data_IF_569625007864
#
_entry.id   IF_569625007864
#
_cell.length_a   1.000
_cell.length_b   1.000
_cell.length_c   1.000
_cell.angle_alpha   90.00
_cell.angle_beta   90.00
_cell.angle_gamma   90.00
#
_symmetry.space_group_name_H-M   'P 1'
#
loop_
_entity.id
_entity.type
_entity.pdbx_description
1 polymer ?
#
# COMPACT_ATOMS: atom_id res chain seq x y z
N UNK A 1 -113.93 67.05 36.91
CA UNK A 1 -112.66 66.72 37.93
C UNK A 1 -113.24 65.36 38.07
N UNK A 2 -111.96 64.36 38.46
CA UNK A 2 -111.74 63.19 38.32
C UNK A 2 -111.06 62.55 36.76
N UNK A 3 -110.07 61.82 36.96
CA UNK A 3 -108.74 61.14 37.16
C UNK A 3 -107.99 60.33 36.66
N UNK A 4 -106.57 60.88 36.38
CA UNK A 4 -106.13 59.68 36.54
C UNK A 4 -105.39 58.83 35.55
N UNK A 5 -104.62 58.48 34.42
CA UNK A 5 -103.92 57.08 34.55
C UNK A 5 -102.38 57.10 33.57
N UNK A 6 -101.47 57.20 34.36
CA UNK A 6 -100.75 56.98 33.90
C UNK A 6 -99.51 55.85 33.21
N UNK A 7 -98.91 55.84 32.16
CA UNK A 7 -98.71 54.48 31.24
C UNK A 7 -97.45 54.54 31.34
N UNK A 8 -96.53 53.76 31.96
CA UNK A 8 -94.99 53.32 32.42
C UNK A 8 -94.79 52.13 31.03
N UNK A 9 -93.82 52.51 29.83
CA UNK A 9 -93.71 51.52 29.07
C UNK A 9 -92.27 50.85 30.09
N UNK A 10 -92.45 49.53 30.33
CA UNK A 10 -91.31 48.95 30.85
C UNK A 10 -90.82 47.68 29.18
N UNK A 11 -89.78 48.31 28.71
CA UNK A 11 -89.26 47.83 27.56
C UNK A 11 -88.33 46.62 28.44
N UNK A 12 -88.38 44.86 28.58
CA UNK A 12 -87.68 44.31 28.66
C UNK A 12 -86.80 43.85 27.44
N UNK A 13 -85.77 44.34 27.60
CA UNK A 13 -84.50 43.55 27.31
C UNK A 13 -84.77 42.32 27.55
N UNK A 14 -84.55 41.38 26.47
CA UNK A 14 -84.24 40.03 26.92
C UNK A 14 -82.78 39.73 26.59
N UNK A 15 -81.63 39.54 27.57
CA UNK A 15 -79.73 39.44 27.12
C UNK A 15 -80.27 37.86 27.29
N UNK A 16 -80.01 37.29 25.91
CA UNK A 16 -79.76 36.04 26.00
C UNK A 16 -78.18 35.58 25.96
N UNK A 17 -78.31 35.30 27.06
CA UNK A 17 -76.92 34.68 27.73
C UNK A 17 -76.73 33.52 26.94
N UNK A 18 -75.59 33.71 25.78
CA UNK A 18 -75.06 32.48 25.39
C UNK A 18 -74.26 32.16 26.09
N UNK A 19 -75.13 30.94 26.83
CA UNK A 19 -74.02 29.58 27.21
C UNK A 19 -72.81 29.24 26.63
N UNK A 20 -71.96 29.87 27.04
CA UNK A 20 -70.13 29.96 26.45
C UNK A 20 -69.80 28.16 27.64
N UNK A 21 -69.41 27.39 26.80
CA UNK A 21 -68.82 26.11 26.87
C UNK A 21 -67.30 26.11 27.06
N UNK A 22 -66.91 25.62 28.68
CA UNK A 22 -65.29 26.00 28.89
C UNK A 22 -64.67 24.34 29.00
N UNK A 23 -63.66 24.37 28.06
CA UNK A 23 -62.53 23.04 28.08
C UNK A 23 -61.00 23.34 29.05
N UNK A 24 -60.73 22.48 29.88
CA UNK A 24 -59.65 22.30 30.60
C UNK A 24 -58.49 21.77 29.59
N UNK A 25 -57.57 22.05 29.46
CA UNK A 25 -56.26 21.53 29.03
C UNK A 25 -55.54 21.01 29.66
N UNK A 26 -54.68 20.15 29.72
CA UNK A 26 -53.65 19.45 30.51
C UNK A 26 -52.86 19.20 29.90
N UNK A 27 -51.22 19.84 29.96
CA UNK A 27 -50.06 19.17 29.21
C UNK A 27 -49.34 18.03 29.94
N UNK A 28 -48.48 16.70 29.27
CA UNK A 28 -47.71 16.22 29.99
C UNK A 28 -46.45 16.67 29.23
N UNK A 29 -45.56 17.27 29.01
CA UNK A 29 -45.18 17.28 30.41
C UNK A 29 -45.62 18.83 30.75
N UNK A 30 -45.74 19.00 32.12
CA UNK A 30 -46.32 20.03 32.82
C UNK A 30 -45.84 21.29 32.38
N UNK A 31 -44.45 21.80 31.84
CA UNK A 31 -43.70 22.44 31.84
C UNK A 31 -44.44 23.17 30.03
N UNK A 32 -44.92 22.69 29.55
CA UNK A 32 -45.48 23.33 28.29
C UNK A 32 -46.42 23.92 28.20
N UNK A 33 -46.41 24.61 27.32
CA UNK A 33 -46.42 26.48 27.38
C UNK A 33 -48.03 26.22 26.22
N UNK A 34 -49.36 26.26 26.20
CA UNK A 34 -50.14 26.35 25.68
C UNK A 34 -50.67 28.24 25.40
N UNK A 35 -50.37 27.86 23.43
CA UNK A 35 -50.61 28.99 23.03
C UNK A 35 -52.27 29.25 21.98
N UNK A 36 -53.00 29.95 22.24
CA UNK A 36 -53.91 30.21 21.76
C UNK A 36 -53.60 31.12 20.16
N UNK A 37 -54.53 30.32 19.34
CA UNK A 37 -53.87 31.06 17.68
C UNK A 37 -54.88 32.26 17.45
N UNK A 38 -54.73 33.69 17.45
CA UNK A 38 -55.59 34.55 17.08
C UNK A 38 -56.41 34.58 15.70
N UNK A 39 -57.15 35.84 15.18
CA UNK A 39 -57.29 35.77 14.27
C UNK A 39 -56.12 35.93 12.96
N UNK A 40 -55.05 36.59 13.37
CA UNK A 40 -53.78 36.74 12.44
C UNK A 40 -53.07 35.98 12.60
N UNK A 41 -53.19 34.75 13.03
CA UNK A 41 -52.57 33.64 12.91
C UNK A 41 -51.05 33.34 14.27
N UNK A 42 -51.04 34.63 14.99
CA UNK A 42 -50.62 34.79 16.06
C UNK A 42 -50.32 34.18 17.15
N UNK A 43 -49.75 33.44 17.79
CA UNK A 43 -49.46 32.60 19.33
C UNK A 43 -49.68 33.73 20.25
N UNK A 44 -50.43 33.76 20.95
CA UNK A 44 -50.83 34.27 22.65
C UNK A 44 -51.01 32.80 23.56
N UNK A 45 -50.13 33.36 24.67
CA UNK A 45 -49.78 32.08 25.49
C UNK A 45 -50.86 32.35 26.30
N UNK A 46 -51.59 31.22 26.55
CA UNK A 46 -52.78 31.05 27.67
C UNK A 46 -52.78 30.02 28.94
N UNK A 47 -51.36 29.41 29.01
CA UNK A 47 -51.34 28.99 30.23
C UNK A 47 -49.64 27.95 30.06
N UNK A 48 -49.29 27.21 31.21
CA UNK A 48 -48.21 26.31 31.11
C UNK A 48 -48.39 25.64 32.01
N UNK A 49 -48.34 24.21 31.22
CA UNK A 49 -49.03 23.06 31.82
C UNK A 49 -50.55 22.77 32.01
N UNK A 50 -51.78 23.65 32.46
CA UNK A 50 -52.83 24.09 31.63
C UNK A 50 -53.61 25.04 31.75
N UNK A 51 -54.56 24.88 30.77
CA UNK A 51 -55.43 26.20 30.44
C UNK A 51 -56.41 26.02 30.60
N UNK A 52 -57.58 26.86 31.00
CA UNK A 52 -59.02 26.88 30.85
C UNK A 52 -59.57 27.69 29.82
N UNK A 53 -60.12 27.19 28.50
CA UNK A 53 -59.95 27.84 27.44
C UNK A 53 -61.99 27.95 27.00
N UNK A 54 -62.34 29.28 27.07
CA UNK A 54 -64.13 29.72 26.48
C UNK A 54 -64.10 29.15 25.52
N UNK A 55 -64.91 28.40 24.75
CA UNK A 55 -65.56 28.23 23.73
C UNK A 55 -66.99 28.60 23.41
N UNK A 56 -66.61 29.55 22.56
CA UNK A 56 -68.29 30.29 22.17
C UNK A 56 -68.68 29.16 20.88
N UNK A 57 -70.39 29.06 20.40
CA UNK A 57 -70.95 28.56 20.67
C UNK A 57 -70.26 28.78 18.51
N UNK A 58 -70.33 27.58 17.90
CA UNK A 58 -70.03 27.97 16.76
C UNK A 58 -68.41 28.30 15.68
N UNK A 59 -67.55 28.71 17.24
CA UNK A 59 -66.30 30.04 17.02
C UNK A 59 -65.28 29.04 17.15
N UNK A 60 -64.90 28.06 16.04
CA UNK A 60 -63.48 27.56 16.18
C UNK A 60 -62.25 27.39 17.20
N UNK A 61 -61.47 27.16 17.79
CA UNK A 61 -60.51 28.04 18.97
C UNK A 61 -59.36 26.83 18.06
N UNK A 62 -58.31 26.99 17.73
CA UNK A 62 -56.88 26.04 17.52
C UNK A 62 -55.84 26.81 19.02
N UNK A 63 -55.55 26.09 18.91
CA UNK A 63 -54.35 25.71 20.07
C UNK A 63 -53.02 25.49 19.19
N UNK A 64 -52.08 26.19 20.07
CA UNK A 64 -50.93 24.75 19.52
C UNK A 64 -49.83 24.76 21.13
N UNK A 65 -49.42 23.85 21.30
CA UNK A 65 -48.72 23.55 22.46
C UNK A 65 -47.24 23.35 22.36
N UNK A 66 -46.30 23.89 22.91
CA UNK A 66 -44.97 23.97 22.98
C UNK A 66 -44.11 23.57 23.66
N UNK A 67 -43.10 22.97 23.61
CA UNK A 67 -42.01 22.36 24.61
C UNK A 67 -40.98 22.36 23.85
N UNK A 68 -39.53 23.25 24.21
CA UNK A 68 -38.46 22.90 24.31
C UNK A 68 -38.18 21.51 23.76
N UNK A 69 -37.09 20.85 22.67
CA UNK A 69 -36.73 19.70 22.68
C UNK A 69 -38.05 18.65 22.03
N UNK A 70 -39.39 18.99 21.96
CA UNK A 70 -40.12 18.13 21.35
C UNK A 70 -40.88 18.85 20.26
N UNK A 71 -41.91 17.89 19.37
CA UNK A 71 -42.64 18.22 18.37
C UNK A 71 -43.98 18.90 18.87
N UNK A 72 -44.55 20.38 18.21
CA UNK A 72 -45.53 20.98 19.09
C UNK A 72 -46.77 19.59 18.65
N UNK A 73 -47.82 20.40 19.63
CA UNK A 73 -48.71 19.65 18.98
C UNK A 73 -50.30 20.90 18.97
N UNK A 74 -50.58 20.96 17.31
CA UNK A 74 -51.84 21.53 17.18
C UNK A 74 -53.21 20.85 16.98
N UNK A 75 -53.67 21.78 17.87
CA UNK A 75 -55.30 21.05 18.04
C UNK A 75 -56.31 21.79 17.91
N UNK A 76 -57.48 22.08 16.83
CA UNK A 76 -59.03 22.78 17.08
C UNK A 76 -59.64 22.35 18.09
N UNK A 77 -61.06 22.93 19.02
CA UNK A 77 -61.72 22.52 19.12
C UNK A 77 -63.14 23.46 18.80
N UNK A 78 -64.19 22.51 18.55
CA UNK A 78 -65.43 23.32 18.12
C UNK A 78 -66.20 23.56 19.19
N UNK A 79 -67.24 23.91 19.39
CA UNK A 79 -68.58 24.00 20.13
C UNK A 79 -69.65 23.98 19.24
N UNK A 80 -70.81 22.84 18.73
CA UNK A 80 -71.34 23.27 17.83
C UNK A 80 -72.82 22.23 18.16
N UNK A 81 -73.61 22.93 17.30
CA UNK A 81 -75.25 21.54 17.50
C UNK A 81 -74.99 20.29 17.46
N UNK A 82 -73.88 20.22 16.35
CA UNK A 82 -73.65 18.66 16.21
C UNK A 82 -71.91 18.34 16.98
N UNK A 83 -71.00 19.04 17.51
CA UNK A 83 -69.82 18.75 18.32
C UNK A 83 -70.09 18.78 19.38
N UNK A 84 -70.47 17.58 20.61
CA UNK A 84 -70.05 18.53 21.91
C UNK A 84 -68.76 18.77 22.35
N UNK A 85 -68.72 19.64 23.14
CA UNK A 85 -67.45 20.43 23.28
C UNK A 85 -67.10 19.27 24.77
N UNK A 86 -65.77 18.85 24.74
CA UNK A 86 -65.27 18.32 26.11
C UNK A 86 -64.87 19.32 27.01
N UNK A 87 -65.10 18.29 28.16
CA UNK A 87 -65.09 18.95 29.39
C UNK A 87 -63.58 19.38 29.89
N UNK A 88 -62.54 18.08 29.78
CA UNK A 88 -61.39 18.00 29.57
C UNK A 88 -60.60 17.73 28.42
N UNK A 89 -59.12 17.86 28.09
CA UNK A 89 -58.10 17.32 27.06
C UNK A 89 -57.15 17.51 27.58
N UNK A 90 -56.22 16.24 27.31
CA UNK A 90 -54.95 15.90 27.68
C UNK A 90 -54.02 15.79 27.17
N UNK A 91 -53.32 16.59 26.69
CA UNK A 91 -51.85 16.79 25.95
C UNK A 91 -51.04 15.73 25.79
N UNK A 92 -50.14 15.12 25.12
CA UNK A 92 -49.02 14.43 25.66
C UNK A 92 -47.85 14.70 24.98
N UNK A 93 -47.03 15.34 24.87
CA UNK A 93 -46.24 15.45 24.18
C UNK A 93 -44.61 14.58 24.32
N UNK A 94 -44.87 13.47 23.33
CA UNK A 94 -44.60 12.26 22.97
C UNK A 94 -43.34 12.35 22.21
N UNK A 95 -43.04 12.79 21.09
CA UNK A 95 -42.30 12.86 20.27
C UNK A 95 -41.25 14.21 19.96
N UNK A 96 -40.06 13.85 20.36
CA UNK A 96 -38.68 14.90 20.72
C UNK A 96 -38.41 15.07 19.19
N UNK A 97 -37.79 16.52 19.38
CA UNK A 97 -37.16 17.01 18.02
C UNK A 97 -35.80 17.67 18.28
N UNK A 98 -34.69 17.27 17.54
CA UNK A 98 -33.35 17.91 17.77
C UNK A 98 -33.22 18.57 16.74
N UNK A 99 -32.97 19.86 16.80
CA UNK A 99 -32.13 20.82 15.94
C UNK A 99 -31.02 20.31 15.71
N UNK A 100 -30.51 19.64 13.89
CA UNK A 100 -29.19 19.20 13.76
C UNK A 100 -28.75 20.57 12.76
N UNK A 101 -27.72 21.32 13.36
CA UNK A 101 -26.45 21.85 12.57
C UNK A 101 -25.36 21.64 11.89
N UNK A 102 -25.03 21.98 10.74
CA UNK A 102 -23.87 20.97 10.41
C UNK A 102 -22.72 21.84 9.82
N UNK A 103 -21.19 22.02 10.31
CA UNK A 103 -19.95 22.42 9.80
C UNK A 103 -19.30 21.35 8.79
N UNK A 104 -19.03 21.90 7.85
CA UNK A 104 -18.70 23.17 6.63
C UNK A 104 -20.62 23.50 6.40
N UNK A 105 -20.70 24.65 6.31
CA UNK A 105 -22.37 25.29 5.45
C UNK A 105 -23.11 24.42 4.53
N UNK A 106 -21.80 24.29 3.55
CA UNK A 106 -22.41 23.53 2.21
C UNK A 106 -21.93 21.74 2.69
N UNK A 107 -22.40 21.37 4.05
CA UNK A 107 -22.76 19.93 4.10
C UNK A 107 -24.02 19.87 4.37
N UNK A 108 -24.51 18.52 4.00
CA UNK A 108 -25.56 17.63 3.41
C UNK A 108 -25.76 17.12 4.74
N UNK A 109 -27.18 16.73 5.40
CA UNK A 109 -27.92 16.20 6.92
C UNK A 109 -28.61 15.19 6.26
N UNK A 110 -28.57 13.74 6.47
CA UNK A 110 -29.31 12.61 6.20
C UNK A 110 -29.86 11.91 7.30
N UNK A 111 -31.31 11.73 6.73
CA UNK A 111 -31.87 11.63 8.25
C UNK A 111 -32.35 10.03 7.67
N UNK A 112 -32.53 9.36 7.92
CA UNK A 112 -32.40 7.46 7.90
C UNK A 112 -31.70 7.64 6.38
N UNK A 113 -31.28 7.99 6.04
CA UNK A 113 -30.46 7.62 4.87
C UNK A 113 -31.36 8.60 3.59
N UNK A 114 -32.12 9.23 3.85
CA UNK A 114 -32.49 10.50 3.40
C UNK A 114 -32.14 11.77 3.27
N UNK A 115 -31.51 12.38 1.94
CA UNK A 115 -31.11 14.21 1.63
C UNK A 115 -32.48 14.36 2.67
N UNK A 116 -32.41 15.62 3.19
CA UNK A 116 -33.23 16.08 4.18
C UNK A 116 -32.95 17.71 3.66
N UNK A 117 -31.23 17.92 3.98
CA UNK A 117 -31.23 19.49 4.36
C UNK A 117 -29.70 19.38 4.12
N UNK A 118 -29.76 21.06 3.56
CA UNK A 118 -28.27 21.60 3.79
C UNK A 118 -27.72 22.72 4.76
N UNK A 119 -27.13 22.14 5.41
CA UNK A 119 -26.20 23.23 6.79
C UNK A 119 -27.43 22.67 8.43
N UNK A 120 -28.80 22.63 8.08
CA UNK A 120 -29.65 22.39 9.03
C UNK A 120 -31.16 21.84 8.92
N UNK A 121 -31.18 21.14 9.87
CA UNK A 121 -32.56 20.36 9.55
C UNK A 121 -32.85 20.22 11.26
N UNK A 122 -34.28 20.27 11.21
CA UNK A 122 -35.35 19.78 12.15
C UNK A 122 -35.31 18.02 12.20
N UNK A 123 -35.10 17.32 13.77
CA UNK A 123 -35.24 15.55 13.44
C UNK A 123 -36.31 15.45 14.49
N UNK A 124 -37.48 15.05 13.80
CA UNK A 124 -38.12 14.57 14.55
C UNK A 124 -38.33 13.30 14.65
N UNK A 125 -38.48 12.74 16.52
CA UNK A 125 -37.92 11.30 17.06
C UNK A 125 -39.88 10.54 17.51
N UNK A 126 -40.33 9.67 16.90
CA UNK A 126 -41.31 9.14 17.62
C UNK A 126 -40.95 8.94 18.70
N UNK A 127 -41.96 8.97 20.18
CA UNK A 127 -42.08 7.87 20.92
C UNK A 127 -41.52 6.51 20.67
N UNK A 128 -40.42 6.19 21.47
CA UNK A 128 -40.04 4.40 21.30
C UNK A 128 -39.45 4.29 19.70
N UNK A 129 -39.24 5.52 19.33
CA UNK A 129 -38.43 5.17 17.51
C UNK A 129 -36.77 5.55 18.52
N UNK A 130 -36.11 5.37 17.38
CA UNK A 130 -34.25 5.57 17.05
C UNK A 130 -34.45 6.31 15.53
N UNK A 131 -33.72 7.25 15.57
CA UNK A 131 -33.24 8.11 14.25
C UNK A 131 -32.14 7.78 14.19
N UNK A 132 -30.95 7.36 13.29
CA UNK A 132 -29.72 8.09 12.25
C UNK A 132 -29.45 9.12 11.73
N UNK A 133 -28.23 10.13 12.01
CA UNK A 133 -28.11 11.30 11.07
C UNK A 133 -27.02 11.07 10.87
N UNK A 134 -26.62 11.31 9.61
CA UNK A 134 -25.36 11.25 9.28
C UNK A 134 -25.09 12.72 8.35
N UNK A 135 -24.25 13.27 8.56
CA UNK A 135 -23.75 14.75 7.89
C UNK A 135 -22.62 14.15 7.05
N UNK A 136 -22.67 14.69 5.70
CA UNK A 136 -21.89 14.42 4.67
C UNK A 136 -21.23 15.45 3.85
N UNK A 137 -19.91 15.36 3.40
CA UNK A 137 -19.70 16.22 2.54
C UNK A 137 -18.38 15.96 1.72
N UNK A 138 -17.96 15.92 0.45
CA UNK A 138 -17.22 15.97 -0.16
C UNK A 138 -15.75 15.76 0.02
N UNK A 139 -15.00 15.13 0.53
CA UNK A 139 -13.38 15.36 0.99
C UNK A 139 -13.84 15.14 3.02
N UNK A 140 -14.73 15.65 2.82
CA UNK A 140 -14.51 15.25 4.95
C UNK A 140 -14.98 13.58 5.13
N UNK A 141 -14.57 13.25 6.18
CA UNK A 141 -15.21 11.73 6.38
C UNK A 141 -16.44 11.92 7.32
N UNK A 142 -17.81 11.33 6.94
CA UNK A 142 -18.86 11.29 7.49
C UNK A 142 -18.69 11.19 8.90
N UNK A 143 -19.58 11.96 9.30
CA UNK A 143 -20.06 12.00 11.25
C UNK A 143 -21.61 11.34 10.91
N UNK A 144 -21.71 10.47 12.27
CA UNK A 144 -22.90 9.58 12.25
C UNK A 144 -23.74 9.87 13.44
N UNK A 145 -24.95 9.79 14.11
CA UNK A 145 -25.68 10.76 15.29
C UNK A 145 -26.20 9.76 15.13
N UNK A 146 -26.77 9.22 16.43
CA UNK A 146 -28.42 8.14 16.80
C UNK A 146 -28.95 8.99 17.90
N UNK A 147 -29.88 9.40 17.99
CA UNK A 147 -30.95 9.68 18.95
C UNK A 147 -32.03 8.67 19.24
N UNK A 148 -32.17 8.64 20.10
CA UNK A 148 -33.27 7.66 20.77
C UNK A 148 -34.22 8.42 21.75
N UNK A 149 -35.41 7.62 21.64
CA UNK A 149 -36.61 8.39 22.46
C UNK A 149 -37.13 7.48 22.99
N UNK A 150 -36.39 6.43 23.86
CA UNK A 150 -37.09 5.12 24.54
C UNK A 150 -37.44 5.77 26.55
N UNK A 151 -37.83 5.12 27.02
CA UNK A 151 -37.24 4.90 28.59
C UNK A 151 -36.51 4.67 28.39
N UNK A 152 -35.26 5.52 29.13
CA UNK A 152 -33.80 4.45 30.25
C UNK A 152 -32.87 5.08 29.09
N UNK A 153 -32.98 5.84 27.89
CA UNK A 153 -31.75 6.22 27.14
C UNK A 153 -31.57 7.72 27.41
N UNK A 154 -30.36 8.00 27.00
CA UNK A 154 -30.46 9.40 26.60
C UNK A 154 -31.32 10.13 25.93
N UNK A 155 -31.97 11.77 26.67
CA UNK A 155 -32.64 12.41 26.38
C UNK A 155 -31.79 13.19 24.85
N UNK A 156 -32.49 12.82 23.94
CA UNK A 156 -31.85 13.60 22.53
C UNK A 156 -31.89 15.26 23.51
N UNK A 157 -30.56 15.89 22.67
CA UNK A 157 -30.60 17.45 22.97
C UNK A 157 -31.42 18.16 22.41
N UNK A 158 -31.42 19.38 22.88
CA UNK A 158 -32.65 20.30 22.01
C UNK A 158 -31.87 20.78 20.54
N UNK A 159 -30.52 20.88 20.45
CA UNK A 159 -30.07 21.18 19.49
C UNK A 159 -28.35 20.79 19.59
N UNK A 160 -28.29 20.41 18.04
CA UNK A 160 -27.13 19.64 18.31
C UNK A 160 -26.09 20.33 16.97
N UNK A 161 -24.57 20.26 16.81
CA UNK A 161 -23.86 20.92 16.30
C UNK A 161 -22.48 19.87 15.61
N UNK A 162 -22.95 18.96 14.47
CA UNK A 162 -22.20 18.09 13.65
C UNK A 162 -20.87 19.44 12.94
N UNK A 163 -20.12 18.80 13.57
CA UNK A 163 -18.50 19.98 12.16
C UNK A 163 -18.18 18.29 11.84
N UNK A 164 -17.64 18.64 10.81
CA UNK A 164 -16.66 17.66 10.01
C UNK A 164 -15.68 18.38 9.92
N UNK A 165 -14.26 17.62 10.94
CA UNK A 165 -13.20 18.07 10.75
C UNK A 165 -11.97 17.36 10.20
N UNK A 166 -12.35 15.76 10.59
CA UNK A 166 -11.44 15.06 9.62
C UNK A 166 -11.93 14.82 7.96
N UNK A 167 -10.48 15.05 7.56
CA UNK A 167 -10.81 14.78 6.08
C UNK A 167 -10.54 13.24 5.44
N UNK A 168 -11.48 13.01 4.44
CA UNK A 168 -11.15 11.39 3.71
C UNK A 168 -11.17 11.39 1.69
N UNK A 169 -10.07 10.83 2.21
CA UNK A 169 -9.60 10.63 0.46
C UNK A 169 -9.99 9.56 -0.22
N UNK A 170 -10.69 9.00 -1.03
CA UNK A 170 -11.00 7.66 -1.59
C UNK A 170 -9.92 7.68 -2.98
N UNK A 171 -9.27 6.36 -2.08
CA UNK A 171 -8.60 5.69 -2.68
C UNK A 171 -8.60 4.69 -3.77
N UNK A 172 -8.64 5.15 -5.28
CA UNK A 172 -8.88 3.70 -5.99
C UNK A 172 -8.23 3.22 -6.80
N UNK A 173 -6.98 1.64 -6.55
CA UNK A 173 -5.94 1.61 -6.86
C UNK A 173 -6.31 0.45 -8.44
N UNK A 174 -5.20 0.33 -9.45
CA UNK A 174 -5.06 -0.04 -10.34
C UNK A 174 -3.68 -0.60 -10.54
N UNK A 175 -3.44 -2.35 -10.35
CA UNK A 175 -4.73 -3.44 -10.17
C UNK A 175 -5.46 -3.18 -8.95
N UNK A 176 -6.67 -3.84 -9.16
CA UNK A 176 -7.67 -3.97 -8.12
C UNK A 176 -7.23 -4.38 -6.84
N UNK A 177 -6.21 -5.35 -7.15
CA UNK A 177 -5.70 -5.96 -6.03
C UNK A 177 -4.65 -6.05 -4.81
N UNK A 178 -4.76 -4.70 -5.10
CA UNK A 178 -3.53 -3.86 -4.71
C UNK A 178 -3.83 -3.52 -2.99
N UNK A 179 -2.96 -3.91 -2.12
CA UNK A 179 -3.38 -3.73 -1.31
C UNK A 179 -3.10 -2.74 -0.04
N UNK A 180 -4.49 -1.33 0.80
CA UNK A 180 -4.02 0.16 1.21
C UNK A 180 -4.10 -0.39 2.44
N UNK A 181 -2.55 0.35 2.71
CA UNK A 181 -2.23 -0.23 4.45
C UNK A 181 -2.09 1.46 4.79
N UNK A 182 -2.21 1.92 6.14
CA UNK A 182 -2.48 3.44 6.48
C UNK A 182 -1.64 2.97 7.83
N UNK A 183 -0.45 3.64 8.26
CA UNK A 183 0.10 3.68 9.30
C UNK A 183 0.87 2.09 9.64
N UNK A 184 0.49 1.30 8.68
CA UNK A 184 1.00 0.04 9.02
C UNK A 184 0.04 -1.08 8.98
N UNK A 185 -1.50 -0.53 9.32
CA UNK A 185 -3.21 -1.05 9.12
C UNK A 185 -3.30 -1.46 7.51
N UNK A 186 -3.72 -2.65 6.90
CA UNK A 186 -4.54 -2.30 6.20
C UNK A 186 -6.07 -2.30 6.58
N UNK A 187 -6.35 -1.46 5.47
CA UNK A 187 -7.69 -0.48 5.44
C UNK A 187 -8.42 -1.35 4.33
N UNK A 188 -8.24 -1.65 3.24
CA UNK A 188 -8.89 -2.23 2.23
C UNK A 188 -7.82 -2.76 1.09
N UNK A 189 -8.58 -3.00 -0.10
CA UNK A 189 -7.80 -3.75 -1.39
C UNK A 189 -8.69 -3.15 -2.66
N UNK A 190 -8.22 -2.46 -3.53
CA UNK A 190 -8.93 -1.90 -4.77
C UNK A 190 -9.38 -0.76 -4.49
N UNK A 191 -9.94 -0.41 -3.64
CA UNK A 191 -10.97 0.93 -3.07
C UNK A 191 -10.67 0.83 -1.21
N UNK A 192 -10.40 2.11 -0.89
CA UNK A 192 -10.55 2.61 0.16
C UNK A 192 -10.91 3.78 0.36
N UNK A 193 -11.23 4.03 1.72
CA UNK A 193 -11.44 5.62 2.44
C UNK A 193 -10.44 5.38 3.19
N UNK A 194 -9.69 6.62 3.38
CA UNK A 194 -8.46 7.14 3.48
C UNK A 194 -9.07 8.76 4.68
N UNK A 195 -8.98 7.82 5.89
CA UNK A 195 -9.08 9.19 6.93
C UNK A 195 -8.12 9.96 7.45
N UNK A 196 -7.63 11.35 7.42
CA UNK A 196 -7.24 12.25 7.49
C UNK A 196 -7.40 13.08 8.99
N UNK A 197 -6.85 13.07 10.35
CA UNK A 197 -7.38 13.49 10.93
C UNK A 197 -7.14 15.25 11.24
N UNK A 198 -8.12 16.10 11.75
CA UNK A 198 -7.78 18.10 11.25
C UNK A 198 -5.74 18.10 11.96
N UNK A 199 -5.59 18.68 10.94
CA UNK A 199 -4.07 19.00 11.75
C UNK A 199 -3.00 17.69 11.52
N UNK A 200 -3.36 16.62 10.94
CA UNK A 200 -2.16 15.89 11.13
C UNK A 200 -1.73 15.00 9.53
N UNK A 201 -0.81 14.14 9.40
CA UNK A 201 -0.33 13.74 7.87
C UNK A 201 -0.59 12.08 8.21
N UNK A 202 -1.34 11.31 7.17
CA UNK A 202 -1.18 10.04 7.26
C UNK A 202 -0.30 9.35 6.20
N UNK A 203 0.47 8.85 6.69
CA UNK A 203 1.28 7.87 5.06
C UNK A 203 0.44 6.91 4.85
N UNK A 204 0.09 6.10 3.45
CA UNK A 204 -0.84 5.14 2.71
C UNK A 204 0.70 4.65 1.94
N UNK A 205 0.53 3.02 2.51
CA UNK A 205 1.28 2.33 1.18
C UNK A 205 0.43 1.46 0.48
N UNK A 206 0.59 1.80 -0.94
CA UNK A 206 -0.05 0.80 -1.63
C UNK A 206 0.86 -0.60 -1.90
N UNK A 207 0.63 -1.62 -1.64
CA UNK A 207 1.32 -3.21 -1.75
C UNK A 207 0.82 -4.13 -2.43
N UNK A 208 1.48 -4.78 -3.33
CA UNK A 208 1.26 -5.63 -3.78
C UNK A 208 2.59 -6.42 -4.77
N UNK A 209 2.78 -7.82 -4.39
CA UNK A 209 3.66 -8.92 -5.14
C UNK A 209 4.11 -8.87 -6.38
N UNK A 210 5.15 -8.58 -6.76
CA UNK A 210 5.81 -8.19 -8.26
C UNK A 210 5.41 -7.41 -8.78
N UNK A 211 5.00 -5.79 -7.78
CA UNK A 211 5.00 -4.40 -8.15
C UNK A 211 6.12 -4.15 -6.98
N UNK A 212 6.46 -2.60 -7.19
CA UNK A 212 7.06 -1.75 -6.18
C UNK A 212 6.07 -1.14 -5.42
N UNK A 213 6.21 -1.01 -4.11
CA UNK A 213 5.60 -0.39 -3.97
C UNK A 213 5.62 1.05 -3.49
N UNK A 214 4.58 2.11 -3.90
CA UNK A 214 3.83 3.50 -3.48
C UNK A 214 3.86 3.73 -2.19
N UNK A 215 4.39 4.79 -1.78
CA UNK A 215 4.14 5.44 -0.19
C UNK A 215 3.70 6.72 -0.73
N UNK A 216 2.62 7.12 -0.32
CA UNK A 216 1.77 8.57 -0.59
C UNK A 216 1.70 9.36 0.92
N UNK A 217 1.75 10.26 1.28
CA UNK A 217 1.29 11.17 2.47
C UNK A 217 0.07 12.22 2.01
N UNK A 218 -1.05 11.91 2.84
CA UNK A 218 -1.96 12.84 2.79
C UNK A 218 -2.37 13.44 4.22
N UNK A 219 -1.87 14.91 4.21
CA UNK A 219 -1.95 16.20 4.87
C UNK A 219 -3.25 16.83 5.08
N UNK A 220 -4.07 16.88 6.62
CA UNK A 220 -4.95 17.86 6.30
C UNK A 220 -4.63 19.24 7.40
N UNK A 221 -3.94 19.76 7.08
CA UNK A 221 -3.49 21.42 7.30
C UNK A 221 -3.96 22.60 6.70
N UNK A 222 -4.13 23.58 7.55
CA UNK A 222 -4.70 24.81 6.61
C UNK A 222 -4.44 24.92 5.38
N UNK A 223 -4.80 25.83 4.20
CA UNK A 223 -4.88 26.15 3.13
C UNK A 223 -4.46 24.54 2.13
N UNK A 224 -4.53 23.73 2.74
CA UNK A 224 -4.15 22.53 2.02
C UNK A 224 -5.50 21.58 1.51
N UNK A 225 -5.35 21.34 0.12
CA UNK A 225 -6.83 20.96 -0.35
C UNK A 225 -6.38 19.12 -0.86
N UNK A 226 -7.30 18.71 -0.29
CA UNK A 226 -6.96 17.27 -0.94
C UNK A 226 -7.88 16.50 -1.34
N UNK A 227 -7.61 15.60 -3.02
CA UNK A 227 -8.52 15.35 -3.87
C UNK A 227 -10.24 14.25 -2.86
N UNK A 228 -10.88 14.50 -3.65
CA UNK A 228 -11.85 13.35 -2.77
C UNK A 228 -11.59 12.44 -3.03
N UNK A 229 -11.13 11.99 -4.64
CA UNK A 229 -10.64 11.25 -4.98
C UNK A 229 -9.58 10.79 -5.33
N UNK A 230 -8.72 9.83 -5.29
CA UNK A 230 -7.21 9.50 -5.92
C UNK A 230 -7.17 8.35 -6.68
N UNK A 231 -6.05 8.45 -7.79
CA UNK A 231 -6.20 7.17 -8.63
C UNK A 231 -4.63 6.77 -8.74
N UNK A 232 -4.79 5.56 -8.04
CA UNK A 232 -3.20 4.68 -7.91
C UNK A 232 -3.26 3.90 -8.80
N UNK A 233 -1.99 3.77 -9.18
CA UNK A 233 -1.60 2.97 -10.33
C UNK A 233 -0.07 2.69 -9.73
N UNK A 234 0.12 0.62 -10.00
CA UNK A 234 0.98 0.36 -9.52
C UNK A 234 1.30 -0.38 -11.08
N UNK A 235 2.64 0.12 -11.63
CA UNK A 235 2.78 -0.07 -13.03
C UNK A 235 4.08 -0.66 -13.20
N UNK A 236 5.29 -0.32 -12.04
CA UNK A 236 6.69 -0.87 -12.15
C UNK A 236 6.56 -1.88 -11.43
N UNK A 237 7.71 -2.89 -11.66
CA UNK A 237 7.50 -4.03 -11.23
C UNK A 237 8.70 -4.21 -10.43
N UNK A 238 8.62 -5.64 -9.66
CA UNK A 238 9.33 -6.00 -8.56
C UNK A 238 9.90 -7.25 -8.27
N UNK A 239 11.18 -7.86 -8.44
CA UNK A 239 11.62 -9.06 -8.87
C UNK A 239 12.48 -9.55 -7.45
N UNK A 240 11.96 -10.19 -6.74
CA UNK A 240 13.07 -10.66 -5.18
C UNK A 240 14.38 -11.93 -5.62
N UNK A 241 15.37 -11.30 -5.75
CA UNK A 241 16.30 -12.48 -6.43
C UNK A 241 16.61 -12.60 -4.98
N UNK A 242 16.89 -13.98 -5.26
CA UNK A 242 17.61 -14.97 -4.13
C UNK A 242 18.82 -15.61 -5.01
N UNK A 243 19.92 -16.34 -4.00
CA UNK A 243 20.96 -16.61 -5.07
C UNK A 243 21.49 -17.65 -4.27
N UNK A 244 22.04 -19.25 -4.82
CA UNK A 244 22.27 -20.21 -4.68
C UNK A 244 23.90 -20.44 -4.98
N UNK A 245 24.90 -20.63 -4.52
CA UNK A 245 25.40 -20.07 -3.45
C UNK A 245 25.02 -18.87 -2.46
N UNK A 246 24.66 -18.63 -1.60
CA UNK A 246 23.64 -17.03 -0.61
C UNK A 246 24.82 -16.15 -0.38
N UNK A 247 26.06 -15.96 -0.88
CA UNK A 247 26.99 -15.16 -1.09
C UNK A 247 27.69 -14.97 -2.50
N UNK A 248 26.80 -15.66 -3.21
CA UNK A 248 26.82 -14.67 -4.81
C UNK A 248 26.74 -13.45 -4.84
N UNK A 249 27.61 -12.72 -5.64
CA UNK A 249 27.38 -11.25 -5.50
C UNK A 249 26.12 -10.94 -7.23
N UNK A 250 25.23 -10.41 -6.64
CA UNK A 250 24.22 -9.58 -7.53
C UNK A 250 24.38 -8.47 -8.16
N UNK A 251 24.62 -8.22 -9.71
CA UNK A 251 24.48 -6.87 -10.12
C UNK A 251 23.29 -6.91 -10.91
N UNK A 252 23.55 -5.17 -11.31
CA UNK A 252 22.03 -4.96 -12.20
C UNK A 252 22.55 -3.74 -12.72
N UNK A 253 22.57 -3.69 -14.33
CA UNK A 253 23.02 -3.42 -15.42
C UNK A 253 24.57 -2.52 -14.75
N UNK A 254 25.43 -4.21 -14.88
CA UNK A 254 26.88 -4.08 -14.19
C UNK A 254 27.39 -2.88 -13.15
N UNK A 255 26.11 -3.16 -12.28
CA UNK A 255 26.29 -2.43 -11.01
C UNK A 255 25.91 -3.12 -9.60
N UNK A 256 26.92 -3.49 -8.76
CA UNK A 256 27.02 -4.08 -7.75
C UNK A 256 25.81 -3.75 -7.02
N UNK A 257 24.57 -4.63 -6.29
CA UNK A 257 23.58 -3.91 -5.93
C UNK A 257 23.69 -4.98 -4.44
N UNK A 258 24.58 -6.20 -3.88
CA UNK A 258 24.29 -6.44 -3.45
C UNK A 258 25.18 -7.83 -3.48
N UNK A 259 24.45 -9.14 -2.41
CA UNK A 259 25.00 -10.34 -2.18
C UNK A 259 23.66 -11.29 -1.35
N UNK A 260 23.42 -12.68 -2.46
CA UNK A 260 22.91 -13.55 -1.49
C UNK A 260 21.05 -13.07 -1.87
N UNK A 261 20.82 -11.78 -1.96
CA UNK A 261 19.01 -11.17 -2.01
C UNK A 261 18.88 -10.36 -2.54
N UNK A 262 18.76 -9.40 -3.46
CA UNK A 262 17.72 -8.50 -3.77
C UNK A 262 16.83 -8.39 -4.33
N UNK A 263 16.28 -6.82 -3.99
CA UNK A 263 14.84 -6.69 -4.94
C UNK A 263 15.27 -5.66 -5.93
N UNK A 264 15.18 -6.18 -7.33
CA UNK A 264 15.52 -5.73 -8.26
C UNK A 264 13.88 -4.96 -9.28
N UNK A 265 14.16 -3.36 -9.27
CA UNK A 265 12.99 -2.41 -9.13
C UNK A 265 13.10 -2.48 -11.18
N UNK A 266 11.66 -2.97 -11.62
CA UNK A 266 11.93 -2.60 -13.54
C UNK A 266 10.87 -2.04 -14.08
N UNK A 267 10.84 -0.66 -14.29
CA UNK A 267 10.62 0.53 -14.18
C UNK A 267 9.42 -0.13 -16.12
N UNK A 268 8.36 0.66 -15.92
CA UNK A 268 6.89 -0.06 -16.76
C UNK A 268 8.23 0.85 -18.24
N UNK A 269 7.67 -0.57 -19.69
CA UNK A 269 8.81 -0.34 -20.44
C UNK A 269 10.03 -0.57 -20.83
N UNK A 270 11.04 -0.45 -19.34
CA UNK A 270 12.27 -1.69 -19.68
C UNK A 270 12.61 -2.54 -19.29
N UNK A 271 13.85 -2.82 -19.58
CA UNK A 271 14.55 -4.29 -19.15
C UNK A 271 15.98 -4.21 -18.74
N UNK A 272 15.60 -5.12 -17.49
CA UNK A 272 17.36 -4.78 -16.84
C UNK A 272 17.93 -6.16 -17.10
N UNK A 273 19.56 -6.27 -16.71
CA UNK A 273 19.85 -7.44 -16.86
C UNK A 273 20.58 -7.75 -15.50
N UNK A 274 20.44 -9.01 -14.97
CA UNK A 274 20.61 -9.36 -13.41
C UNK A 274 21.38 -10.64 -14.15
N UNK A 275 22.93 -10.25 -13.81
CA UNK A 275 24.22 -10.97 -13.31
C UNK A 275 24.23 -11.49 -11.98
N UNK A 276 24.62 -12.62 -11.62
CA UNK A 276 25.00 -13.49 -10.38
C UNK A 276 26.40 -14.14 -10.94
N UNK A 277 27.07 -13.14 -9.78
CA UNK A 277 28.49 -14.41 -9.86
C UNK A 277 29.13 -14.83 -8.74
N UNK A 278 30.33 -15.40 -8.86
CA UNK A 278 31.09 -16.26 -7.81
C UNK A 278 32.37 -16.52 -7.85
N UNK A 279 33.27 -16.54 -6.97
CA UNK A 279 34.55 -17.02 -7.52
C UNK A 279 34.21 -18.67 -7.44
N UNK A 280 34.83 -19.32 -8.90
CA UNK A 280 34.54 -21.60 -8.51
C UNK A 280 33.27 -21.68 -8.87
N UNK A 281 32.72 -20.37 -9.61
CA UNK A 281 30.95 -20.88 -10.05
C UNK A 281 31.09 -20.32 -11.74
N UNK A 282 30.20 -20.88 -12.71
CA UNK A 282 29.48 -20.08 -13.45
C UNK A 282 28.48 -19.47 -13.93
N UNK A 283 29.34 -18.09 -14.05
CA UNK A 283 28.09 -16.59 -14.19
C UNK A 283 27.44 -16.71 -14.71
N UNK A 284 26.04 -16.32 -14.12
CA UNK A 284 24.83 -16.50 -14.70
C UNK A 284 24.26 -15.27 -14.93
N UNK A 285 23.16 -15.12 -15.96
CA UNK A 285 22.62 -13.66 -16.87
C UNK A 285 21.58 -13.79 -16.84
N UNK A 286 20.75 -12.86 -16.29
CA UNK A 286 19.07 -13.12 -16.84
C UNK A 286 18.75 -11.51 -16.93
N UNK A 287 17.42 -11.39 -18.39
CA UNK A 287 16.57 -10.54 -18.53
C UNK A 287 15.25 -10.61 -17.82
N UNK A 288 15.16 -9.50 -17.50
CA UNK A 288 13.74 -8.97 -17.02
C UNK A 288 13.08 -8.19 -17.62
N UNK A 289 11.87 -8.20 -18.56
CA UNK A 289 11.41 -6.82 -18.95
C UNK A 289 10.11 -6.91 -18.53
N UNK A 290 9.64 -5.08 -18.26
CA UNK A 290 8.02 -5.43 -17.69
C UNK A 290 7.67 -3.97 -19.16
N UNK A 291 7.47 -4.91 -20.06
CA UNK A 291 6.38 -4.35 -21.52
C UNK A 291 5.16 -4.54 -21.37
N UNK A 292 4.85 -4.30 -22.46
CA UNK A 292 2.84 -4.58 -22.74
C UNK A 292 3.20 -5.66 -23.89
N UNK A 293 2.26 -6.64 -23.54
CA UNK A 293 1.93 -7.85 -24.46
C UNK A 293 3.19 -8.79 -24.43
N UNK A 294 4.39 -8.50 -23.45
CA UNK A 294 5.06 -9.36 -22.59
C UNK A 294 4.70 -10.10 -21.31
N UNK A 295 5.03 -11.39 -20.98
CA UNK A 295 4.86 -12.27 -20.18
C UNK A 295 5.51 -11.66 -18.71
N UNK A 296 4.72 -10.84 -18.03
CA UNK A 296 5.54 -10.46 -16.69
C UNK A 296 6.38 -10.90 -16.20
N UNK A 297 6.97 -10.36 -15.57
CA UNK A 297 8.34 -10.60 -14.36
C UNK A 297 8.00 -11.47 -13.16
N UNK A 298 8.53 -12.67 -12.68
CA UNK A 298 8.18 -13.27 -11.94
C UNK A 298 8.32 -12.70 -10.61
N UNK A 299 7.40 -12.77 -9.42
CA UNK A 299 7.43 -12.44 -8.37
C UNK A 299 9.01 -12.03 -7.82
N UNK A 300 9.63 -13.70 -7.51
CA UNK A 300 10.30 -13.83 -6.94
C UNK A 300 11.42 -15.05 -8.02
N UNK A 301 12.72 -14.90 -8.09
CA UNK A 301 13.31 -15.91 -8.50
C UNK A 301 14.61 -16.43 -7.81
N UNK A 302 14.76 -17.72 -7.79
CA UNK A 302 16.02 -18.25 -6.69
C UNK A 302 17.28 -18.72 -7.88
N UNK A 303 18.50 -17.91 -8.06
CA UNK A 303 19.25 -18.46 -9.46
C UNK A 303 20.46 -18.95 -8.63
N UNK A 304 20.64 -20.00 -9.70
CA UNK A 304 21.84 -21.35 -8.46
C UNK A 304 21.99 -21.14 -9.88
N UNK A 305 23.93 -20.99 -9.44
CA UNK A 305 25.24 -20.70 -10.09
C UNK A 305 25.68 -22.78 -10.44
N UNK A 306 25.95 -23.09 -11.09
CA UNK A 306 26.42 -24.49 -11.33
C UNK A 306 28.36 -23.83 -10.92
N UNK A 307 28.64 -25.12 -10.12
CA UNK A 307 29.69 -25.12 -10.00
C UNK A 307 30.73 -24.89 -10.99
N UNK A 308 31.98 -24.38 -10.97
CA UNK A 308 32.82 -24.46 -12.44
C UNK A 308 33.86 -25.30 -12.27
N UNK A 309 33.62 -26.53 -12.81
CA UNK A 309 34.40 -27.69 -13.46
C UNK A 309 35.99 -27.44 -13.60
N UNK A 310 36.04 -26.09 -14.20
CA UNK A 310 37.37 -25.44 -14.59
C UNK A 310 38.98 -25.44 -14.02
N UNK A 311 37.37 -24.69 -12.67
CA UNK A 311 38.22 -24.09 -11.77
C UNK A 311 38.59 -25.23 -10.50
N UNK A 312 37.57 -26.26 -9.63
CA UNK A 312 37.92 -27.30 -9.32
C UNK A 312 38.89 -27.88 -9.43
N UNK A 313 39.08 -28.20 -11.32
CA UNK A 313 40.04 -28.89 -11.60
C UNK A 313 41.39 -28.41 -11.50
N UNK A 314 41.75 -27.71 -11.15
CA UNK A 314 42.95 -26.95 -11.06
C UNK A 314 43.30 -26.35 -9.77
N UNK A 315 44.45 -25.72 -9.70
CA UNK A 315 45.24 -24.86 -8.70
C UNK A 315 45.87 -23.75 -9.28
N UNK A 316 45.52 -22.73 -8.19
CA UNK A 316 46.57 -21.18 -8.10
C UNK A 316 47.52 -21.60 -8.47
N UNK A 317 48.35 -21.27 -9.18
CA UNK A 317 49.87 -21.07 -9.58
C UNK A 317 50.88 -19.86 -9.51
N UNK A 318 51.78 -19.34 -8.92
CA UNK A 318 52.44 -18.43 -9.34
C UNK A 318 53.36 -18.65 -10.14
N UNK A 319 53.75 -19.62 -10.56
CA UNK A 319 54.30 -20.19 -11.41
C UNK A 319 54.11 -20.53 -12.96
N UNK A 320 52.94 -20.49 -12.79
CA UNK A 320 51.92 -20.11 -14.22
C UNK A 320 51.90 -19.31 -15.33
N UNK A 321 52.87 -19.43 -16.68
CA UNK A 321 53.36 -18.39 -17.40
C UNK A 321 54.59 -17.82 -17.46
N UNK A 322 55.48 -18.25 -16.07
CA UNK A 322 56.97 -17.87 -16.26
C UNK A 322 57.56 -18.92 -16.37
N UNK A 323 59.05 -18.31 -16.59
CA UNK A 323 60.20 -19.02 -16.55
C UNK A 323 60.56 -19.23 -15.42
N UNK A 324 61.32 -20.65 -15.11
CA UNK A 324 61.77 -20.65 -14.18
C UNK A 324 63.24 -21.62 -14.63
N UNK A 325 64.13 -20.78 -14.34
CA UNK A 325 65.69 -21.01 -14.58
C UNK A 325 66.26 -22.02 -13.32
N UNK A 326 66.79 -23.33 -13.83
CA UNK A 326 68.14 -24.69 -13.37
C UNK A 326 69.17 -24.90 -13.62
N UNK A 327 70.22 -24.78 -12.25
CA UNK A 327 71.07 -25.41 -12.92
C UNK A 327 71.35 -26.74 -12.32
N UNK A 328 71.77 -27.73 -13.59
CA UNK A 328 72.25 -29.03 -13.37
C UNK A 328 73.73 -29.77 -13.48
N UNK A 329 73.97 -30.37 -12.17
CA UNK A 329 75.00 -31.04 -11.76
C UNK A 329 75.36 -32.50 -13.13
N UNK A 330 74.24 -32.51 -13.69
CA UNK A 330 74.12 -33.77 -14.32
C UNK A 330 74.84 -33.61 -16.22
N UNK A 331 75.42 -34.32 -16.47
CA UNK A 331 75.75 -34.67 -17.98
C UNK A 331 74.85 -34.40 -18.69
N UNK A 332 74.90 -33.42 -19.81
CA UNK A 332 73.88 -32.84 -20.97
C UNK A 332 72.99 -33.77 -21.30
N UNK A 333 73.61 -35.47 -22.04
CA UNK A 333 72.93 -36.15 -22.36
C UNK A 333 71.88 -36.93 -21.07
N UNK A 334 72.34 -37.01 -19.82
CA UNK A 334 71.30 -37.13 -18.73
C UNK A 334 70.51 -36.69 -18.40
N UNK A 335 70.94 -35.24 -18.73
CA UNK A 335 69.80 -34.13 -18.03
C UNK A 335 68.58 -33.87 -19.36
N UNK A 336 69.38 -33.95 -20.62
CA UNK A 336 68.21 -34.50 -21.92
C UNK A 336 67.47 -35.97 -21.63
N UNK A 337 67.65 -36.58 -21.53
CA UNK A 337 66.83 -37.38 -21.16
C UNK A 337 65.94 -37.53 -19.89
N UNK A 338 66.33 -36.48 -19.18
CA UNK A 338 65.51 -36.78 -17.78
C UNK A 338 64.31 -35.88 -18.37
N UNK A 339 64.44 -34.72 -18.63
CA UNK A 339 63.44 -33.18 -19.37
C UNK A 339 62.73 -34.00 -20.44
N UNK A 340 63.49 -34.83 -21.40
CA UNK A 340 62.37 -35.79 -22.30
C UNK A 340 61.48 -36.29 -21.49
N UNK A 341 61.70 -37.12 -20.36
CA UNK A 341 60.95 -37.82 -20.03
C UNK A 341 59.79 -37.63 -19.20
N UNK A 342 60.40 -36.54 -18.17
CA UNK A 342 59.20 -35.80 -17.47
C UNK A 342 58.58 -35.31 -18.27
N UNK A 343 58.66 -34.32 -19.88
CA UNK A 343 57.53 -33.52 -20.49
C UNK A 343 56.61 -34.75 -20.70
N UNK A 344 57.07 -36.54 -21.41
CA UNK A 344 56.53 -36.88 -22.31
C UNK A 344 55.35 -37.72 -21.03
N UNK A 345 55.58 -37.60 -19.78
CA UNK A 345 55.14 -38.27 -18.76
C UNK A 345 53.77 -37.41 -18.36
N UNK A 346 53.54 -36.46 -18.66
CA UNK A 346 52.32 -35.49 -18.56
C UNK A 346 51.52 -34.64 -19.92
N UNK A 347 52.75 -35.06 -21.11
CA UNK A 347 52.24 -34.41 -22.46
C UNK A 347 52.41 -35.79 -23.44
N UNK A 348 51.41 -36.07 -24.53
CA UNK A 348 51.65 -36.59 -24.53
C UNK A 348 52.02 -36.71 -26.06
N UNK A 349 52.36 -35.63 -27.07
CA UNK A 349 53.28 -35.72 -28.12
C UNK A 349 54.29 -33.55 -28.04
N UNK A 350 54.73 -34.24 -28.35
CA UNK A 350 55.78 -32.98 -28.39
C UNK A 350 56.09 -32.53 -29.96
N UNK A 351 55.65 -31.08 -30.01
CA UNK A 351 55.48 -30.85 -31.90
C UNK A 351 56.90 -30.47 -32.43
N UNK A 352 57.89 -30.02 -31.28
CA UNK A 352 59.73 -29.67 -31.22
C UNK A 352 60.39 -30.18 -29.99
N UNK A 353 61.38 -30.89 -30.73
CA UNK A 353 62.49 -31.08 -29.84
C UNK A 353 63.69 -30.99 -30.53
N UNK A 354 64.49 -31.00 -29.89
CA UNK A 354 66.02 -30.20 -30.83
C UNK A 354 67.10 -30.27 -29.58
N UNK A 355 68.36 -31.09 -30.21
CA UNK A 355 69.25 -31.91 -28.68
C UNK A 355 70.03 -30.69 -28.78
N UNK A 356 70.53 -30.64 -29.59
CA UNK A 356 71.61 -29.70 -29.81
C UNK A 356 71.75 -28.14 -29.93
N UNK A 357 70.48 -27.50 -29.61
CA UNK A 357 69.68 -26.40 -29.19
C UNK A 357 69.00 -26.52 -27.88
N UNK A 358 68.90 -27.68 -26.92
CA UNK A 358 68.18 -28.13 -25.69
C UNK A 358 67.30 -27.29 -25.56
N UNK A 359 66.17 -27.63 -26.73
CA UNK A 359 64.96 -26.88 -27.05
C UNK A 359 64.08 -28.14 -27.06
N UNK A 360 62.83 -28.05 -26.37
CA UNK A 360 61.86 -29.01 -26.51
C UNK A 360 60.44 -27.95 -26.28
N UNK A 361 59.49 -28.32 -26.98
CA UNK A 361 57.86 -27.34 -26.72
C UNK A 361 56.98 -28.89 -27.11
N UNK A 362 56.03 -28.66 -26.51
CA UNK A 362 54.99 -29.45 -26.29
C UNK A 362 53.93 -28.91 -27.56
N UNK A 363 53.29 -29.86 -28.20
CA UNK A 363 51.59 -29.50 -28.88
C UNK A 363 51.12 -29.21 -27.51
N UNK A 364 50.01 -27.91 -27.46
CA UNK A 364 48.65 -27.91 -26.68
C UNK A 364 48.10 -29.13 -26.43
N UNK A 365 47.79 -29.15 -25.14
CA UNK A 365 46.85 -30.06 -24.78
C UNK A 365 45.93 -29.71 -23.74
N UNK A 366 44.51 -29.69 -24.67
CA UNK A 366 43.71 -29.05 -24.59
C UNK A 366 42.27 -29.58 -23.65
N UNK A 367 41.92 -29.16 -22.73
CA UNK A 367 40.64 -29.75 -21.70
C UNK A 367 39.71 -28.67 -21.66
N UNK A 368 38.07 -29.02 -22.63
CA UNK A 368 37.28 -28.04 -22.52
C UNK A 368 35.94 -28.78 -21.43
N UNK A 369 35.97 -27.42 -20.70
CA UNK A 369 34.43 -27.79 -19.74
C UNK A 369 33.18 -26.78 -19.87
N UNK A 370 32.11 -27.11 -19.69
CA UNK A 370 30.79 -26.71 -19.78
C UNK A 370 30.85 -24.93 -19.94
N UNK A 371 31.93 -24.33 -19.49
CA UNK A 371 32.24 -22.07 -19.79
C UNK A 371 33.85 -22.35 -20.14
N UNK A 372 34.16 -23.31 -19.95
CA UNK A 372 35.62 -22.75 -20.86
C UNK A 372 36.55 -23.79 -21.42
N UNK A 373 37.73 -23.51 -21.90
CA UNK A 373 38.85 -24.31 -22.74
C UNK A 373 40.09 -23.80 -21.72
N UNK A 374 40.50 -25.15 -21.54
CA UNK A 374 42.36 -24.90 -21.14
C UNK A 374 42.91 -25.31 -21.91
N UNK A 375 43.96 -24.61 -22.34
CA UNK A 375 44.95 -25.12 -23.09
C UNK A 375 46.44 -25.05 -22.40
N UNK A 376 47.19 -25.53 -22.49
CA UNK A 376 48.49 -26.24 -21.24
C UNK A 376 49.37 -26.54 -22.29
N UNK A 377 50.85 -26.05 -22.25
CA UNK A 377 51.89 -26.42 -22.64
C UNK A 377 53.02 -26.48 -22.20
N UNK A 378 54.11 -27.02 -22.18
CA UNK A 378 55.82 -26.89 -21.99
C UNK A 378 56.70 -26.44 -22.96
N UNK A 379 57.42 -25.31 -22.21
CA UNK A 379 58.40 -24.93 -23.00
C UNK A 379 59.85 -25.00 -22.51
N UNK A 380 61.14 -26.12 -22.73
CA UNK A 380 62.34 -25.78 -22.24
C UNK A 380 62.98 -25.60 -23.14
N UNK A 381 64.29 -24.65 -22.74
CA UNK A 381 65.24 -24.29 -23.35
C UNK A 381 66.66 -24.48 -22.87
N UNK A 382 67.44 -24.28 -23.35
CA UNK A 382 68.74 -24.53 -22.61
C UNK A 382 69.18 -22.85 -21.96
N UNK A 383 69.64 -22.42 -21.13
CA UNK A 383 70.22 -21.31 -20.58
C UNK A 383 71.48 -21.29 -20.87
N UNK A 384 72.47 -22.21 -20.44
CA UNK A 384 73.90 -21.61 -20.36
C UNK A 384 74.38 -23.08 -20.53
N UNK A 385 75.86 -23.38 -20.99
CA UNK A 385 76.27 -24.62 -21.04
C UNK A 385 77.39 -24.99 -19.94
N UNK A 386 78.07 -23.89 -19.39
CA UNK A 386 78.82 -23.97 -18.35
C UNK A 386 78.60 -22.73 -17.05
N UNK A 387 77.79 -23.17 -16.19
CA UNK A 387 77.83 -23.88 -15.79
C UNK A 387 76.21 -24.27 -16.33
N UNK A 388 75.84 -25.96 -16.57
CA UNK A 388 74.28 -26.15 -17.76
C UNK A 388 73.30 -25.80 -17.12
N UNK A 389 72.64 -25.16 -17.71
CA UNK A 389 71.20 -24.37 -16.87
C UNK A 389 70.18 -24.53 -18.43
N UNK A 390 69.21 -24.76 -17.35
CA UNK A 390 67.17 -24.90 -19.14
C UNK A 390 66.85 -24.03 -18.01
N UNK A 391 65.94 -23.69 -18.99
CA UNK A 391 64.78 -22.38 -18.51
C UNK A 391 63.58 -23.05 -18.63
N UNK A 392 62.53 -23.59 -17.92
CA UNK A 392 61.45 -24.25 -18.22
C UNK A 392 60.33 -23.16 -18.21
N UNK A 393 59.18 -23.48 -19.18
CA UNK A 393 58.27 -22.29 -18.97
C UNK A 393 56.50 -23.53 -18.87
N UNK A 394 55.85 -23.40 -18.38
CA UNK A 394 54.46 -24.11 -18.28
C UNK A 394 53.72 -23.44 -18.89
N UNK A 395 53.28 -23.36 -19.55
CA UNK A 395 52.02 -22.09 -20.45
C UNK A 395 50.28 -22.50 -20.40
N UNK A 396 49.80 -21.59 -19.41
CA UNK A 396 48.02 -22.57 -19.29
C UNK A 396 47.74 -21.17 -19.68
N UNK A 397 46.67 -21.32 -20.09
CA UNK A 397 45.58 -20.16 -20.67
C UNK A 397 44.30 -20.89 -21.27
N UNK A 398 43.36 -19.97 -20.81
CA UNK A 398 41.81 -20.07 -20.88
C UNK A 398 41.02 -19.04 -22.01
N UNK A 399 40.26 -19.77 -22.35
CA UNK A 399 39.14 -19.14 -23.20
C UNK A 399 38.10 -18.30 -22.82
N UNK A 400 37.98 -18.83 -21.78
CA UNK A 400 36.26 -18.43 -20.95
C UNK A 400 35.10 -18.72 -21.95
N UNK A 401 35.25 -19.27 -22.99
CA UNK A 401 33.77 -20.43 -23.44
C UNK A 401 34.56 -21.80 -23.74
N UNK A 402 33.24 -22.66 -24.05
CA UNK A 402 33.54 -24.04 -24.19
C UNK A 402 33.66 -24.35 -25.92
N UNK A 403 34.70 -25.42 -26.03
CA UNK A 403 34.54 -25.73 -26.94
C UNK A 403 35.12 -24.71 -28.10
N UNK A 404 36.32 -23.80 -27.58
CA UNK A 404 37.06 -23.05 -28.32
C UNK A 404 38.41 -23.77 -29.28
N UNK A 405 38.09 -23.12 -30.37
CA UNK A 405 39.53 -24.17 -31.51
C UNK A 405 40.86 -24.10 -30.76
N UNK A 406 41.47 -25.04 -30.80
CA UNK A 406 42.97 -24.77 -30.12
C UNK A 406 43.72 -23.71 -31.14
N UNK A 407 43.43 -23.05 -32.70
CA UNK A 407 44.45 -22.21 -33.40
C UNK A 407 43.65 -21.16 -33.58
N UNK A 408 42.55 -20.52 -32.21
CA UNK A 408 41.76 -19.49 -32.12
C UNK A 408 42.60 -18.67 -31.42
N UNK A 409 44.07 -18.49 -31.78
CA UNK A 409 45.30 -17.69 -30.60
C UNK A 409 44.64 -16.62 -30.02
N UNK A 410 43.76 -16.01 -30.21
CA UNK A 410 43.00 -14.64 -30.12
C UNK A 410 41.80 -14.79 -28.84
N UNK A 411 41.45 -15.81 -29.22
CA UNK A 411 40.58 -15.98 -28.00
C UNK A 411 41.01 -16.28 -26.56
N UNK A 412 42.48 -16.84 -26.37
CA UNK A 412 43.62 -17.45 -25.59
C UNK A 412 43.79 -16.42 -24.92
N UNK A 413 43.56 -16.08 -23.12
CA UNK A 413 44.33 -15.37 -22.46
C UNK A 413 45.26 -16.12 -21.16
N UNK A 414 46.19 -15.50 -20.97
CA UNK A 414 46.95 -15.94 -19.69
C UNK A 414 45.89 -16.46 -18.54
N UNK A 415 46.30 -17.49 -18.18
CA UNK A 415 45.48 -18.30 -16.67
C UNK A 415 46.47 -18.34 -15.60
N UNK A 416 46.40 -17.95 -14.33
CA UNK A 416 46.86 -18.00 -13.14
C UNK A 416 46.59 -19.17 -12.26
N UNK A 417 45.95 -20.06 -12.99
CA UNK A 417 46.20 -21.50 -12.90
C UNK A 417 46.55 -22.41 -13.18
N UNK A 418 46.52 -23.41 -13.04
CA UNK A 418 47.47 -24.84 -13.59
C UNK A 418 46.47 -26.04 -13.33
N UNK A 419 45.89 -26.49 -14.69
CA UNK A 419 45.26 -27.87 -14.10
C UNK A 419 45.76 -29.11 -12.88
N UNK A 420 45.23 -29.70 -12.07
CA UNK A 420 45.49 -30.73 -11.27
C UNK A 420 46.74 -32.14 -11.60
N UNK A 421 46.15 -32.10 -13.53
CA UNK A 421 46.75 -33.06 -14.15
C UNK A 421 48.69 -32.34 -14.08
N UNK A 422 49.01 -30.91 -13.89
CA UNK A 422 50.14 -30.67 -14.17
C UNK A 422 50.69 -29.73 -12.66
N UNK A 423 49.96 -30.03 -11.62
CA UNK A 423 50.28 -29.31 -10.48
C UNK A 423 52.17 -29.80 -10.19
N UNK A 424 52.56 -31.34 -10.10
CA UNK A 424 53.30 -31.52 -9.79
C UNK A 424 54.62 -31.61 -10.85
N UNK A 425 54.44 -30.97 -12.54
CA UNK A 425 55.05 -30.91 -13.26
C UNK A 425 56.83 -30.53 -13.04
N UNK A 426 57.01 -28.71 -11.98
CA UNK A 426 57.40 -28.08 -11.95
C UNK A 426 58.64 -28.89 -11.11
N UNK A 427 57.91 -29.31 -9.91
CA UNK A 427 58.44 -30.04 -8.45
C UNK A 427 59.16 -31.11 -9.24
N UNK A 428 59.02 -31.49 -10.07
CA UNK A 428 59.05 -32.88 -10.81
C UNK A 428 60.39 -32.53 -11.24
N UNK A 429 60.65 -31.30 -12.57
CA UNK A 429 61.86 -30.96 -13.56
C UNK A 429 62.86 -30.50 -12.15
N UNK A 430 62.55 -29.67 -10.87
CA UNK A 430 63.64 -29.15 -9.78
C UNK A 430 63.78 -30.65 -9.27
N UNK A 431 63.37 -31.56 -8.57
CA UNK A 431 63.53 -32.52 -8.02
C UNK A 431 64.84 -33.94 -9.08
N UNK A 432 64.31 -34.05 -9.81
CA UNK A 432 64.95 -35.14 -10.78
C UNK A 432 66.02 -34.43 -11.75
N UNK A 433 66.50 -32.74 -12.08
CA UNK A 433 67.28 -32.51 -12.65
C UNK A 433 68.82 -32.04 -11.71
N UNK A 434 68.23 -31.97 -10.49
CA UNK A 434 69.76 -31.62 -9.42
C UNK A 434 70.44 -32.31 -9.52
#
# INVERSE_FOLDING_TARGET
MKHFLLVFGLCCFINNAWAAKTITISCSPSQATIYRIDANNKEIAVGIGTAVLKIDKDEPITIIVRLEGYVPISKTYVNSKTIDLLKEDRLVLEDRVVKVSAQPYDARIFINGVDQASNSALVAIKKDATITVEVKKAGFHTKSKIYQNRQGTDIPPVEEFITLTDRAVFVKTVPSDVQVIVNGKKIGQGYAEVVIPLQTCVTVEYVMDGYVTIEKQYCSKDGETLPPTDNISLIDRQVAISTTPQDALIKVDDRIMGSGEYKVRIKYGECVEVIVEKAGYVISKKSYCNNAGKSSPPVSENLVLSVDEAFTSSIQSDQSNLNFTMETSRSEADAWKILSQITMNYFDNIELADKETGYIRTSWNVKTFLGNTIRTRIIVKQADVSPLKYTIKLVSEQSRAAKTSVKDDELFLPWDRILNTYKDVISEFQSRLK
#
